data_IF_567711276589
#
_entry.id   IF_567711276589
#
_cell.length_a   1.000
_cell.length_b   1.000
_cell.length_c   1.000
_cell.angle_alpha   90.00
_cell.angle_beta   90.00
_cell.angle_gamma   90.00
#
_symmetry.space_group_name_H-M   'P 1'
#
loop_
_entity.id
_entity.type
_entity.pdbx_description
1 polymer ?
#
# COMPACT_ATOMS: atom_id res chain seq x y z
N UNK A 1 -23.64 -6.13 4.07
CA UNK A 1 -21.88 -4.75 4.00
C UNK A 1 -22.51 -3.96 2.78
N UNK A 2 -22.23 -2.75 2.01
CA UNK A 2 -22.23 -2.34 0.96
C UNK A 2 -21.20 -2.95 0.61
N UNK A 3 -21.05 -3.52 -0.56
CA UNK A 3 -19.62 -4.05 -1.21
C UNK A 3 -18.42 -3.09 -0.91
N UNK A 4 -17.71 -3.47 -0.55
CA UNK A 4 -16.49 -2.51 -0.16
C UNK A 4 -15.16 -2.84 -1.59
N UNK A 5 -14.98 -1.27 -1.93
CA UNK A 5 -14.11 -1.33 -2.86
C UNK A 5 -12.97 -1.93 -2.74
N UNK A 6 -13.10 -3.17 -4.12
CA UNK A 6 -11.75 -3.58 -4.39
C UNK A 6 -10.36 -3.45 -3.98
N UNK A 7 -10.35 -1.71 -4.47
CA UNK A 7 -9.04 -0.77 -3.85
C UNK A 7 -9.76 0.09 -3.31
N UNK A 8 -9.11 0.45 -1.92
CA UNK A 8 -9.14 1.53 -1.12
C UNK A 8 -7.67 2.19 -1.06
N UNK A 9 -7.94 3.80 -1.01
CA UNK A 9 -6.28 4.48 -0.60
C UNK A 9 -6.13 5.32 0.53
N UNK A 10 -5.25 5.54 1.00
CA UNK A 10 -4.61 6.83 2.02
C UNK A 10 -5.85 7.97 1.84
N UNK A 11 -6.45 7.96 0.95
CA UNK A 11 -7.26 9.54 1.24
C UNK A 11 -8.86 8.83 1.67
N UNK A 12 -8.94 8.15 2.13
CA UNK A 12 -10.14 7.13 2.86
C UNK A 12 -10.06 7.61 4.10
N UNK A 13 -10.57 7.90 4.67
CA UNK A 13 -10.84 7.95 6.29
C UNK A 13 -10.61 6.58 7.21
N UNK A 14 -11.36 5.72 6.58
CA UNK A 14 -11.30 4.28 6.98
C UNK A 14 -10.06 3.71 6.82
N UNK A 15 -8.54 4.03 6.05
CA UNK A 15 -7.95 3.71 5.77
C UNK A 15 -6.85 4.59 7.03
N UNK A 16 -6.95 5.49 7.20
CA UNK A 16 -6.43 6.36 8.50
C UNK A 16 -7.06 5.87 9.64
N UNK A 17 -8.19 5.59 9.92
CA UNK A 17 -8.59 4.69 11.29
C UNK A 17 -8.10 3.74 11.52
N UNK A 18 -7.49 2.33 10.09
CA UNK A 18 -7.34 1.21 10.13
C UNK A 18 -5.70 1.01 10.45
N UNK A 19 -5.04 2.53 10.51
CA UNK A 19 -3.53 2.62 10.38
C UNK A 19 -3.24 2.66 11.83
N UNK A 20 -4.39 3.20 12.71
CA UNK A 20 -3.97 3.05 14.14
C UNK A 20 -4.16 2.06 14.94
N UNK A 21 -4.37 0.79 14.65
CA UNK A 21 -4.81 -0.41 14.98
C UNK A 21 -3.60 -1.28 14.31
N UNK A 22 -2.95 -1.05 13.26
CA UNK A 22 -2.38 -1.53 12.22
C UNK A 22 -3.09 -2.27 11.10
N UNK A 23 -2.81 -2.39 9.93
CA UNK A 23 -3.51 -2.94 8.94
C UNK A 23 -2.76 -4.52 8.38
N UNK A 24 -3.79 -5.47 8.57
CA UNK A 24 -3.54 -6.72 8.34
C UNK A 24 -3.43 -6.91 6.73
N UNK A 25 -2.19 -6.87 6.19
CA UNK A 25 -1.59 -6.68 4.91
C UNK A 25 -1.71 -8.26 4.07
N UNK A 26 -2.27 -8.52 3.34
CA UNK A 26 -2.20 -9.87 2.67
C UNK A 26 -1.80 -9.77 1.20
N UNK A 27 -0.92 -10.52 0.18
CA UNK A 27 -1.09 -10.48 -1.22
C UNK A 27 -2.09 -10.37 -1.87
N UNK A 28 -2.72 -9.64 -2.77
CA UNK A 28 -3.23 -9.12 -3.66
C UNK A 28 -3.43 -9.40 -5.05
N UNK A 29 -3.60 -10.04 -6.00
CA UNK A 29 -3.78 -9.22 -7.20
C UNK A 29 -5.27 -9.02 -7.56
N UNK A 30 -5.11 -7.92 -8.45
CA UNK A 30 -6.26 -7.06 -9.36
C UNK A 30 -6.02 -6.59 -9.83
N UNK A 31 -7.11 -6.43 -10.82
CA UNK A 31 -6.74 -5.45 -12.42
C UNK A 31 -7.23 -4.08 -12.20
N UNK A 32 -6.07 -3.04 -12.53
CA UNK A 32 -6.56 -1.68 -12.55
C UNK A 32 -6.22 -1.22 -14.12
N UNK A 33 -6.72 0.02 -14.29
CA UNK A 33 -6.54 0.50 -15.75
C UNK A 33 -6.25 -0.49 -16.56
N UNK A 34 -7.09 -2.07 -16.71
CA UNK A 34 -6.60 -3.06 -17.93
C UNK A 34 -5.75 -3.44 -17.88
N UNK A 35 -4.44 -3.99 -16.60
CA UNK A 35 -3.57 -4.23 -16.16
C UNK A 35 -3.67 -4.83 -14.82
N UNK A 36 -2.67 -5.65 -15.34
CA UNK A 36 -2.63 -6.93 -13.69
C UNK A 36 -1.71 -5.86 -13.36
N UNK A 37 -2.33 -5.89 -11.29
CA UNK A 37 -1.31 -5.11 -11.06
C UNK A 37 -1.59 -5.94 -9.41
N UNK A 38 -0.46 -6.41 -8.71
CA UNK A 38 0.00 -7.34 -7.35
C UNK A 38 0.27 -5.64 -6.17
N UNK A 39 -0.27 -6.35 -5.15
CA UNK A 39 -0.02 -5.22 -4.19
C UNK A 39 -0.28 -6.00 -2.46
N UNK A 40 -0.04 -5.33 -1.56
CA UNK A 40 -0.28 -5.83 -0.54
C UNK A 40 -1.89 -5.31 -0.49
N UNK A 41 -2.59 -5.98 0.36
CA UNK A 41 -4.17 -5.58 0.73
C UNK A 41 -4.65 -5.64 2.33
N UNK A 42 -4.78 -5.17 2.88
CA UNK A 42 -5.52 -4.91 4.13
C UNK A 42 -7.07 -5.81 4.21
N UNK A 43 -6.88 -6.70 5.10
CA UNK A 43 -8.45 -7.67 4.63
C UNK A 43 -9.37 -6.71 5.16
N UNK A 44 -9.46 -5.80 6.29
CA UNK A 44 -10.32 -5.40 6.85
C UNK A 44 -10.77 -3.50 6.08
N UNK A 45 -9.33 -2.85 5.90
CA UNK A 45 -10.47 -1.33 5.23
C UNK A 45 -10.16 -1.62 3.51
N UNK A 46 -9.34 -2.93 3.26
CA UNK A 46 -9.21 -3.09 1.81
C UNK A 46 -7.87 -2.21 0.95
N UNK A 47 -7.33 -0.79 2.07
CA UNK A 47 -6.63 -0.07 1.05
C UNK A 47 -5.63 -1.16 0.83
N UNK A 48 -4.61 -1.05 -0.38
CA UNK A 48 -4.02 -1.49 -1.21
C UNK A 48 -2.60 -0.87 -0.24
N UNK A 49 -1.23 -1.48 -0.39
CA UNK A 49 0.03 -0.70 -0.22
C UNK A 49 0.62 -0.13 -1.91
N UNK A 50 1.68 0.83 -1.27
CA UNK A 50 2.53 1.58 -2.10
C UNK A 50 3.05 0.62 -2.89
N UNK A 51 3.82 -0.26 -2.40
CA UNK A 51 4.82 -1.47 -3.39
C UNK A 51 3.83 -2.35 -3.18
N UNK A 52 4.90 -3.17 -4.17
CA UNK A 52 4.21 -4.74 -4.97
C UNK A 52 4.67 -5.70 -4.34
N UNK A 53 3.78 -6.59 -3.82
CA UNK A 53 4.32 -8.08 -2.76
C UNK A 53 5.36 -8.87 -3.78
N UNK A 54 5.50 -8.64 -4.99
CA UNK A 54 6.71 -9.18 -5.58
C UNK A 54 8.46 -8.72 -5.04
N UNK A 55 8.06 -7.38 -4.66
CA UNK A 55 8.85 -6.86 -4.18
C UNK A 55 9.92 -7.62 -3.30
N UNK A 56 11.28 -7.15 -3.29
CA UNK A 56 11.82 -8.17 -2.28
C UNK A 56 12.01 -7.36 -0.62
N UNK A 57 11.60 -6.25 -0.82
CA UNK A 57 11.11 -5.12 0.33
C UNK A 57 10.52 -4.24 -0.49
N UNK A 58 8.97 -4.20 -0.49
CA UNK A 58 8.11 -3.17 -1.04
C UNK A 58 8.26 -1.91 -0.04
N UNK A 59 7.70 -0.81 -0.45
CA UNK A 59 6.70 0.13 0.36
C UNK A 59 5.68 -0.11 1.18
N UNK A 60 5.69 -0.42 2.36
CA UNK A 60 4.89 -0.86 3.13
C UNK A 60 3.27 0.16 3.62
N UNK A 61 3.61 1.39 3.22
CA UNK A 61 2.80 2.45 3.56
C UNK A 61 1.36 2.33 2.33
N UNK A 62 0.11 2.43 2.99
CA UNK A 62 -1.26 2.74 1.90
C UNK A 62 -0.75 3.47 0.33
N UNK A 63 -1.23 3.29 -0.38
CA UNK A 63 -1.37 4.10 -1.33
C UNK A 63 -1.95 5.20 -1.82
N UNK A 64 -1.04 6.30 -2.50
CA UNK A 64 -1.12 7.78 -2.22
C UNK A 64 -0.92 8.08 -0.81
N UNK A 65 0.16 7.50 -0.13
CA UNK A 65 0.72 8.32 1.30
C UNK A 65 1.17 9.40 0.64
N UNK A 66 1.51 9.88 2.43
CA UNK A 66 2.00 11.58 2.22
C UNK A 66 3.47 11.84 2.38
N UNK A 67 3.99 10.89 3.36
CA UNK A 67 5.23 10.87 4.03
C UNK A 67 6.07 9.79 3.37
N UNK A 68 7.39 9.88 3.52
CA UNK A 68 8.78 9.25 2.90
C UNK A 68 8.02 8.10 2.69
N UNK A 69 8.31 7.27 1.68
CA UNK A 69 8.19 5.33 1.56
C UNK A 69 8.93 4.82 2.85
N UNK A 70 8.39 3.38 3.10
CA UNK A 70 8.55 3.12 4.43
C UNK A 70 8.62 1.67 3.94
N UNK A 71 10.05 1.28 3.62
CA UNK A 71 9.96 -0.62 3.63
C UNK A 71 9.61 -1.26 5.14
N UNK A 72 9.26 -2.69 4.75
CA UNK A 72 9.24 -3.40 5.79
C UNK A 72 10.61 -3.67 6.97
N UNK A 73 11.98 -3.64 5.96
CA UNK A 73 13.23 -3.55 6.83
C UNK A 73 13.09 -1.91 7.40
N UNK A 74 12.77 -1.11 7.24
CA UNK A 74 13.08 0.24 8.06
C UNK A 74 13.32 0.93 6.81
N UNK A 75 13.93 0.75 5.83
CA UNK A 75 14.71 1.75 5.12
C UNK A 75 13.48 2.90 4.55
N UNK A 76 14.09 3.95 4.38
CA UNK A 76 13.03 5.28 4.21
C UNK A 76 13.25 5.82 2.77
N UNK A 77 12.99 6.31 2.06
CA UNK A 77 13.48 7.37 0.91
C UNK A 77 12.13 8.20 0.35
N UNK A 78 12.70 9.46 -0.15
CA UNK A 78 11.29 10.30 -0.43
C UNK A 78 9.98 9.83 -1.56
N UNK A 79 9.44 10.82 -1.60
CA UNK A 79 8.45 10.48 -2.29
C UNK A 79 8.85 10.71 -3.72
N UNK A 80 8.04 10.38 -4.73
CA UNK A 80 8.27 10.53 -6.26
C UNK A 80 10.12 9.77 -6.51
N UNK A 81 10.88 9.70 -5.60
CA UNK A 81 12.20 8.72 -5.79
C UNK A 81 12.07 7.27 -6.11
N UNK A 82 12.95 6.63 -6.30
CA UNK A 82 13.43 4.91 -6.28
C UNK A 82 14.32 4.95 -5.56
N UNK A 83 14.21 3.74 -4.78
CA UNK A 83 14.66 3.19 -3.84
C UNK A 83 16.24 3.37 -4.25
N UNK A 84 16.58 2.66 -5.62
CA UNK A 84 18.09 2.41 -6.13
C UNK A 84 18.48 4.10 -6.34
N UNK A 85 18.08 5.03 -6.12
CA UNK A 85 18.59 6.35 -6.12
C UNK A 85 19.03 6.11 -4.60
N UNK A 86 19.82 6.00 -3.77
CA UNK A 86 19.33 6.36 -2.70
C UNK A 86 20.90 5.18 -1.34
N UNK A 87 21.11 4.23 -2.90
CA UNK A 87 21.91 3.16 -2.49
C UNK A 87 23.37 3.14 -2.72
#
# INVERSE_FOLDING_TARGET
>A
MPDQPEVTTNDNLDVELCGLTGHDWRPHEYTRFNRPHTSWRCVWCHAVACGDYAEADPCWLPYHHREPHRSRNGEQWPIGGNRREHA
#
